data_IF_880906706623
#
_entry.id   IF_880906706623
#
_cell.length_a   1.000
_cell.length_b   1.000
_cell.length_c   1.000
_cell.angle_alpha   90.00
_cell.angle_beta   90.00
_cell.angle_gamma   90.00
#
_symmetry.space_group_name_H-M   'P 1'
#
loop_
_entity.id
_entity.type
_entity.pdbx_description
1 polymer ?
#
# COMPACT_ATOMS: atom_id res chain seq x y z
N UNK A 1 26.26 -3.98 -11.79
CA UNK A 1 26.09 -4.56 -11.46
C UNK A 1 25.58 -5.24 -9.89
N UNK A 2 24.36 -5.94 -9.72
CA UNK A 2 24.17 -6.79 -8.48
C UNK A 2 24.21 -6.37 -7.56
N UNK A 3 23.37 -5.68 -6.88
CA UNK A 3 23.28 -4.73 -5.44
C UNK A 3 22.56 -6.16 -4.55
N UNK A 4 23.37 -7.16 -4.15
CA UNK A 4 23.27 -7.68 -2.73
C UNK A 4 23.91 -7.59 -1.58
N UNK A 5 23.39 -6.54 -0.63
CA UNK A 5 24.18 -7.81 0.34
C UNK A 5 22.90 -7.98 1.65
N UNK A 6 23.05 -9.05 1.99
CA UNK A 6 22.01 -9.31 3.46
C UNK A 6 23.20 -8.55 4.34
N UNK A 7 22.02 -7.74 4.88
CA UNK A 7 22.14 -7.28 5.97
C UNK A 7 20.82 -7.03 6.91
N UNK A 8 20.90 -7.64 8.26
CA UNK A 8 19.73 -7.63 9.30
C UNK A 8 19.04 -6.17 9.68
N UNK A 9 19.28 -5.31 8.29
CA UNK A 9 18.83 -4.00 8.55
C UNK A 9 17.77 -3.94 7.69
N UNK A 10 16.59 -3.06 7.75
CA UNK A 10 15.60 -2.70 6.36
C UNK A 10 16.16 -2.81 5.20
N UNK A 11 16.24 -2.93 4.19
CA UNK A 11 16.39 -2.10 3.15
C UNK A 11 15.98 -0.89 2.62
N UNK A 12 16.61 0.04 1.78
CA UNK A 12 16.59 1.04 1.77
C UNK A 12 15.03 1.40 0.85
N UNK A 13 14.80 0.45 0.57
CA UNK A 13 13.17 0.49 -0.81
C UNK A 13 11.99 0.21 0.40
N UNK A 14 12.52 -0.02 1.89
CA UNK A 14 11.15 -0.62 3.24
C UNK A 14 9.92 0.15 3.55
N UNK A 15 9.08 -0.19 2.71
CA UNK A 15 7.59 0.78 2.65
C UNK A 15 7.39 1.75 2.09
N UNK A 16 8.59 1.84 0.86
CA UNK A 16 8.25 2.88 -0.30
C UNK A 16 7.30 1.98 -0.91
N UNK A 17 5.93 2.56 -1.20
CA UNK A 17 4.87 1.67 -1.68
C UNK A 17 5.12 2.44 -3.45
N UNK A 18 5.71 2.94 -4.01
CA UNK A 18 6.38 3.15 -5.15
C UNK A 18 7.09 2.27 -5.67
N UNK A 19 8.17 2.00 -4.89
CA UNK A 19 8.88 0.63 -5.15
C UNK A 19 8.77 -0.36 -5.08
N UNK A 20 7.89 -0.76 -4.03
CA UNK A 20 7.04 -2.21 -3.43
C UNK A 20 5.97 -2.67 -3.81
N UNK A 21 5.12 -1.61 -4.48
CA UNK A 21 3.31 -1.59 -4.85
C UNK A 21 3.69 -0.95 -5.65
N UNK A 22 4.01 -0.44 -6.79
CA UNK A 22 3.72 0.57 -8.09
C UNK A 22 2.57 0.27 -8.90
N UNK A 23 2.05 1.08 -9.40
CA UNK A 23 1.17 1.59 -10.38
C UNK A 23 1.49 1.41 -11.43
N UNK A 24 1.19 0.41 -12.21
CA UNK A 24 1.68 -0.64 -13.56
C UNK A 24 0.80 0.64 -14.29
N UNK A 25 0.95 0.52 -16.03
CA UNK A 25 0.12 1.35 -16.96
C UNK A 25 -1.50 0.91 -17.11
N UNK A 26 -2.05 -0.06 -16.50
CA UNK A 26 -2.96 -0.71 -16.79
C UNK A 26 -3.63 -0.21 -15.06
N UNK A 27 -3.38 0.82 -14.50
CA UNK A 27 -4.06 1.36 -13.40
C UNK A 27 -4.18 0.51 -12.37
N UNK A 28 -3.76 -1.08 -12.30
CA UNK A 28 -3.44 -2.25 -11.30
C UNK A 28 -2.28 -1.58 -10.42
N UNK A 29 -2.18 -2.12 -9.52
CA UNK A 29 -0.64 -2.12 -8.64
C UNK A 29 -0.39 -3.32 -8.09
N UNK A 30 0.87 -3.94 -8.93
CA UNK A 30 1.57 -5.27 -8.86
C UNK A 30 2.51 -4.88 -7.63
N UNK A 31 2.79 -6.43 -7.00
CA UNK A 31 4.16 -6.15 -6.21
C UNK A 31 5.46 -6.89 -7.30
N UNK A 32 6.53 -6.46 -7.50
CA UNK A 32 7.86 -6.80 -8.27
C UNK A 32 8.16 -8.16 -7.76
N UNK A 33 8.44 -9.16 -8.75
CA UNK A 33 8.72 -10.09 -8.21
C UNK A 33 10.29 -10.50 -7.40
N UNK A 34 11.00 -9.60 -7.73
CA UNK A 34 12.04 -9.15 -6.95
C UNK A 34 11.61 -9.07 -5.26
N UNK A 35 10.52 -8.40 -5.05
CA UNK A 35 9.92 -8.08 -3.58
C UNK A 35 9.67 -9.57 -2.64
N UNK A 36 9.31 -10.11 -3.92
CA UNK A 36 8.09 -11.46 -3.42
C UNK A 36 9.73 -12.39 -2.95
N UNK A 37 10.65 -12.24 -3.47
CA UNK A 37 11.95 -12.91 -2.87
C UNK A 37 12.52 -12.29 -1.67
N UNK A 38 12.07 -11.37 -0.88
CA UNK A 38 12.71 -10.78 0.00
C UNK A 38 12.38 -11.65 1.30
N UNK A 39 12.86 -11.38 2.19
CA UNK A 39 12.73 -12.25 3.50
C UNK A 39 12.14 -11.26 4.21
N UNK A 40 11.45 -9.99 3.85
CA UNK A 40 11.45 -9.14 4.89
C UNK A 40 9.55 -8.35 4.31
N UNK A 41 9.40 -9.34 3.34
CA UNK A 41 8.22 -9.10 2.02
C UNK A 41 6.71 -8.88 2.83
N UNK A 42 6.61 -9.56 3.78
CA UNK A 42 5.21 -9.67 4.47
C UNK A 42 5.21 -8.13 5.88
N UNK A 43 6.58 -7.70 6.44
CA UNK A 43 6.18 -6.36 7.23
C UNK A 43 6.79 -5.37 6.12
N UNK A 44 7.22 -5.50 5.07
CA UNK A 44 7.39 -4.33 4.63
C UNK A 44 6.30 -3.77 3.91
N UNK A 45 5.02 -4.83 2.82
CA UNK A 45 4.35 -4.67 2.21
C UNK A 45 3.02 -3.89 3.38
N UNK A 46 3.02 -4.34 4.68
CA UNK A 46 2.00 -4.40 5.84
C UNK A 46 2.72 -2.51 6.17
N UNK A 47 3.83 -2.66 6.24
CA UNK A 47 4.07 -1.10 6.85
C UNK A 47 3.54 -0.30 5.47
N UNK A 48 4.20 -0.58 4.27
CA UNK A 48 3.75 0.40 3.10
C UNK A 48 2.05 0.51 3.05
N UNK A 49 1.26 0.14 3.32
CA UNK A 49 -0.02 -0.22 3.44
C UNK A 49 -0.53 0.48 5.16
N UNK A 50 0.24 0.98 5.77
CA UNK A 50 0.05 1.13 7.01
C UNK A 50 -0.24 2.78 7.60
N UNK A 51 0.85 3.29 6.18
CA UNK A 51 1.27 4.80 6.89
C UNK A 51 0.38 5.48 5.29
N UNK A 52 0.06 7.10 5.95
CA UNK A 52 -0.47 7.85 4.37
C UNK A 52 -1.04 7.79 3.08
N UNK A 53 0.29 6.89 2.67
CA UNK A 53 0.21 6.04 0.89
C UNK A 53 -0.82 5.26 1.00
N UNK A 54 -0.49 4.36 2.67
CA UNK A 54 -1.49 3.43 2.16
C UNK A 54 -2.85 3.34 2.46
N UNK A 55 -3.33 4.47 3.01
CA UNK A 55 -4.40 4.54 3.14
C UNK A 55 -5.25 5.13 1.17
N UNK A 56 -4.29 5.76 0.79
CA UNK A 56 -4.46 6.17 -0.45
C UNK A 56 -4.93 5.05 -1.66
N UNK A 57 -4.44 4.07 -1.59
CA UNK A 57 -4.80 3.04 -2.03
C UNK A 57 -5.89 1.87 -1.37
N UNK A 58 -6.02 2.17 -0.25
CA UNK A 58 -7.30 1.71 0.26
C UNK A 58 -8.49 2.45 -0.09
N UNK A 59 -8.39 3.66 -0.54
CA UNK A 59 -9.42 4.87 -1.23
C UNK A 59 -9.79 4.58 -2.67
N UNK A 60 -8.39 4.32 -3.32
CA UNK A 60 -8.90 3.67 -4.49
C UNK A 60 -8.95 2.15 -4.82
N UNK A 61 -8.77 1.55 -4.13
CA UNK A 61 -9.75 0.07 -3.83
C UNK A 61 -11.48 -0.05 -4.28
N UNK A 62 -11.44 0.81 -3.05
CA UNK A 62 -12.89 1.14 -2.75
C UNK A 62 -13.65 1.54 -3.88
N UNK A 63 -13.18 2.55 -4.80
CA UNK A 63 -13.21 3.42 -6.17
C UNK A 63 -13.82 2.46 -6.84
N UNK A 64 -12.71 1.97 -6.80
CA UNK A 64 -12.18 0.47 -8.01
C UNK A 64 -13.90 -0.73 -7.98
N UNK A 65 -13.94 -0.94 -6.81
CA UNK A 65 -15.07 -1.74 -5.95
C UNK A 65 -16.38 -1.19 -6.32
N UNK A 66 -16.74 -0.30 -6.50
CA UNK A 66 -17.63 1.01 -6.65
C UNK A 66 -18.37 1.11 -8.10
N UNK A 67 -16.89 1.39 -8.74
CA UNK A 67 -17.12 1.85 -10.50
C UNK A 67 -17.35 0.25 -10.66
N UNK A 68 -16.78 -0.93 -10.19
CA UNK A 68 -17.38 -2.21 -10.48
C UNK A 68 -18.11 -2.64 -10.23
N UNK A 69 -19.30 -2.07 -9.81
CA UNK A 69 -20.89 -2.56 -9.23
C UNK A 69 -20.40 -3.61 -7.76
N UNK A 70 -19.14 -3.58 -7.33
CA UNK A 70 -19.03 -4.66 -6.25
C UNK A 70 -19.73 -4.41 -5.16
N UNK A 71 -19.82 -2.68 -4.82
CA UNK A 71 -20.19 -2.17 -3.66
C UNK A 71 -21.25 -0.78 -3.68
N UNK A 72 -22.03 -0.74 -3.02
CA UNK A 72 -23.34 0.43 -3.12
C UNK A 72 -22.44 1.62 -2.56
N UNK A 73 -23.15 2.52 -2.87
CA UNK A 73 -23.20 4.22 -2.71
C UNK A 73 -22.43 4.04 -0.98
N UNK A 74 -23.56 4.01 -0.08
CA UNK A 74 -23.51 3.62 1.36
C UNK A 74 -22.35 2.89 2.27
N UNK A 75 -21.99 1.88 1.24
CA UNK A 75 -20.69 1.21 1.57
C UNK A 75 -19.40 1.71 1.19
N UNK A 76 -19.51 2.03 0.04
CA UNK A 76 -18.36 3.30 -0.21
C UNK A 76 -17.87 4.70 0.74
N UNK A 77 -19.13 5.18 0.88
CA UNK A 77 -19.03 5.94 1.35
C UNK A 77 -18.89 5.86 3.17
N UNK A 78 -19.23 4.81 3.98
CA UNK A 78 -18.74 4.09 5.23
C UNK A 78 -17.35 3.80 5.29
N UNK A 79 -17.43 3.39 4.01
CA UNK A 79 -15.17 2.88 4.19
C UNK A 79 -14.44 4.10 4.30
N UNK A 80 -14.76 5.49 3.19
CA UNK A 80 -13.76 6.01 2.97
C UNK A 80 -14.45 7.33 4.45
N UNK A 81 -15.22 7.40 5.24
CA UNK A 81 -15.30 7.75 6.05
C UNK A 81 -14.07 6.93 7.55
N UNK A 82 -14.06 5.95 7.50
CA UNK A 82 -13.26 5.01 8.20
C UNK A 82 -11.89 5.20 7.76
N UNK A 83 -11.53 5.23 6.68
CA UNK A 83 -10.29 5.79 6.04
C UNK A 83 -9.63 7.50 6.13
N UNK A 84 -11.01 7.77 6.89
CA UNK A 84 -10.47 9.76 6.77
C UNK A 84 -10.65 9.52 8.82
N UNK A 85 -10.43 8.43 9.44
CA UNK A 85 -10.63 8.58 10.86
C UNK A 85 -9.45 8.14 10.90
N UNK A 86 -8.72 6.65 10.21
CA UNK A 86 -7.46 6.26 10.21
C UNK A 86 -6.36 7.96 9.83
N UNK A 87 -6.59 7.96 9.02
CA UNK A 87 -5.66 9.50 9.00
C UNK A 87 -5.85 10.58 10.04
N UNK A 88 -7.03 11.28 10.81
CA UNK A 88 -6.75 11.73 11.67
C UNK A 88 -6.37 11.31 13.20
N UNK A 89 -6.23 10.29 13.49
CA UNK A 89 -5.99 9.25 14.22
C UNK A 89 -4.00 9.19 14.56
N UNK A 90 -4.02 8.95 12.88
CA UNK A 90 -2.26 9.24 12.86
C UNK A 90 -0.85 9.76 13.65
N UNK A 91 -0.92 9.94 14.45
CA UNK A 91 0.27 10.91 15.02
C UNK A 91 1.40 10.77 14.08
N UNK A 92 1.67 12.21 13.64
CA UNK A 92 3.03 12.29 12.66
C UNK A 92 3.98 11.27 12.73
N UNK A 93 3.89 10.36 11.28
CA UNK A 93 5.44 9.91 11.77
C UNK A 93 6.62 10.50 11.52
N UNK A 94 7.58 9.45 12.06
CA UNK A 94 8.84 9.87 12.79
C UNK A 94 9.67 10.19 11.56
#
# INVERSE_FOLDING_TARGET
MVSNPKVKTKPVCFGDLKTVFPLESDGLRVTPDACLRCLHKTICLRSALEGDKGLQVREEMIDRAYRGGVIGFFQRWSQKKTIQRMRKNEPPGP
#
